data_IF_694895374072
#
_entry.id   IF_694895374072
#
_cell.length_a   1.000
_cell.length_b   1.000
_cell.length_c   1.000
_cell.angle_alpha   90.00
_cell.angle_beta   90.00
_cell.angle_gamma   90.00
#
_symmetry.space_group_name_H-M   'P 1'
#
loop_
_entity.id
_entity.type
_entity.pdbx_description
1 polymer ?
#
# COMPACT_ATOMS: atom_id res chain seq x y z
N UNK A 1 14.37 -0.42 -25.63
CA UNK A 1 15.02 -0.06 -24.20
C UNK A 1 14.36 0.50 -23.16
N UNK A 2 13.19 0.64 -22.11
CA UNK A 2 13.60 1.02 -21.14
C UNK A 2 14.38 1.69 -20.36
N UNK A 3 14.43 2.84 -20.06
CA UNK A 3 15.56 2.94 -18.81
C UNK A 3 15.94 2.17 -17.59
N UNK A 4 14.74 1.72 -17.08
CA UNK A 4 15.30 0.56 -16.39
C UNK A 4 15.34 -0.54 -16.54
N UNK A 5 15.41 -1.17 -17.03
CA UNK A 5 15.88 -2.43 -17.86
C UNK A 5 17.56 -2.48 -18.15
N UNK A 6 17.54 -0.98 -18.40
CA UNK A 6 19.30 -0.86 -18.63
C UNK A 6 19.85 -0.46 -17.38
N UNK A 7 19.59 -0.16 -16.15
CA UNK A 7 19.69 0.04 -14.73
C UNK A 7 19.48 -1.08 -14.13
N UNK A 8 18.46 -2.11 -14.48
CA UNK A 8 18.10 -3.35 -13.27
C UNK A 8 18.02 -4.63 -13.89
N UNK A 9 19.40 -5.06 -13.97
CA UNK A 9 19.10 -6.49 -14.22
C UNK A 9 17.82 -7.61 -12.93
N UNK A 10 17.26 -8.18 -13.51
CA UNK A 10 16.14 -9.10 -12.33
C UNK A 10 17.06 -10.42 -12.78
N UNK A 11 17.19 -10.70 -11.57
CA UNK A 11 17.77 -11.80 -11.10
C UNK A 11 16.60 -13.14 -11.06
N UNK A 12 15.21 -12.60 -10.60
CA UNK A 12 14.53 -13.71 -10.00
C UNK A 12 12.74 -12.91 -10.91
N UNK A 13 12.08 -13.40 -10.43
CA UNK A 13 10.72 -13.46 -11.09
C UNK A 13 10.14 -12.66 -9.39
N UNK A 14 9.39 -11.06 -9.26
CA UNK A 14 9.17 -10.53 -8.39
C UNK A 14 7.91 -11.55 -7.25
N UNK A 15 8.28 -11.77 -5.99
CA UNK A 15 7.44 -12.10 -5.26
C UNK A 15 5.61 -11.68 -4.89
N UNK A 16 4.77 -12.35 -5.50
CA UNK A 16 3.46 -11.91 -5.77
C UNK A 16 2.56 -11.64 -4.57
N UNK A 17 3.55 -12.55 -3.18
CA UNK A 17 3.12 -12.09 -1.95
C UNK A 17 3.97 -11.05 -0.93
N UNK A 18 4.27 -10.42 0.25
CA UNK A 18 5.17 -10.07 0.77
C UNK A 18 5.27 -11.22 2.10
N UNK A 19 3.71 -12.26 2.16
CA UNK A 19 3.34 -12.80 3.80
C UNK A 19 3.49 -11.89 4.53
N UNK A 20 3.10 -10.73 4.72
CA UNK A 20 2.64 -9.56 5.80
C UNK A 20 1.35 -8.83 5.68
N UNK A 21 0.68 -9.43 4.55
CA UNK A 21 -0.12 -8.54 3.78
C UNK A 21 -1.36 -8.24 4.75
N UNK A 22 -1.96 -7.22 5.11
CA UNK A 22 -3.01 -6.84 6.04
C UNK A 22 -3.86 -6.18 5.61
N UNK A 23 -5.11 -6.47 5.79
CA UNK A 23 -6.59 -5.66 4.57
C UNK A 23 -7.25 -4.96 5.56
N UNK A 24 -7.80 -3.54 5.38
CA UNK A 24 -8.51 -2.96 6.20
C UNK A 24 -9.60 -2.58 5.53
N UNK A 25 -10.88 -3.15 6.03
CA UNK A 25 -12.33 -3.09 5.13
C UNK A 25 -12.86 -1.66 5.98
N UNK A 26 -13.14 -0.35 4.92
CA UNK A 26 -14.09 0.44 5.85
C UNK A 26 -12.92 1.92 6.21
N UNK A 27 -12.46 3.06 4.70
CA UNK A 27 -11.86 3.78 4.88
C UNK A 27 -12.49 5.08 5.79
N UNK A 28 -13.20 4.42 6.59
CA UNK A 28 -13.56 6.09 7.64
C UNK A 28 -12.70 6.16 8.46
N UNK A 29 -12.91 7.06 9.32
CA UNK A 29 -12.11 7.87 10.41
C UNK A 29 -11.33 6.78 10.98
N UNK A 30 -11.55 5.55 11.36
CA UNK A 30 -11.19 4.84 12.37
C UNK A 30 -10.51 4.03 11.74
N UNK A 31 -10.88 3.19 10.27
CA UNK A 31 -10.40 2.25 9.69
C UNK A 31 -8.58 3.20 8.85
N UNK A 32 -9.09 4.60 8.48
CA UNK A 32 -7.78 5.20 8.37
C UNK A 32 -6.62 5.16 9.55
N UNK A 33 -6.76 5.55 10.75
CA UNK A 33 -6.13 5.55 11.90
C UNK A 33 -5.87 4.12 12.21
N UNK A 34 -6.65 3.09 12.38
CA UNK A 34 -5.99 1.50 11.79
C UNK A 34 -4.61 1.44 11.11
N UNK A 35 -4.73 1.63 9.35
CA UNK A 35 -3.91 1.81 8.64
C UNK A 35 -2.76 2.53 8.59
N UNK A 36 -2.91 3.56 9.07
CA UNK A 36 -1.62 4.52 9.40
C UNK A 36 -0.88 4.33 10.31
N UNK A 37 -1.86 3.02 11.52
CA UNK A 37 -1.10 2.98 12.84
C UNK A 37 0.02 1.36 12.43
N UNK A 38 -0.76 0.87 11.48
CA UNK A 38 -0.23 -0.70 11.14
C UNK A 38 1.21 -0.14 10.48
N UNK A 39 1.13 0.37 9.70
CA UNK A 39 2.49 1.18 8.37
C UNK A 39 3.38 2.08 9.32
N UNK A 40 2.73 3.08 10.53
CA UNK A 40 3.76 3.60 10.73
C UNK A 40 4.52 2.94 11.67
N UNK A 41 4.03 1.98 12.91
CA UNK A 41 4.55 0.96 13.48
C UNK A 41 5.46 -0.20 12.84
N UNK A 42 5.24 -0.15 11.71
CA UNK A 42 6.07 -1.19 10.59
C UNK A 42 5.70 -2.78 10.81
N UNK A 43 4.27 -2.72 11.11
CA UNK A 43 3.78 -4.36 11.63
C UNK A 43 3.42 -4.78 9.90
N UNK A 44 2.97 -4.14 9.22
CA UNK A 44 2.96 -4.91 7.38
C UNK A 44 3.67 -3.75 6.52
N UNK A 45 4.38 -4.17 5.25
CA UNK A 45 4.41 -3.57 4.09
C UNK A 45 3.78 -3.86 3.13
N UNK A 46 2.48 -4.20 3.07
CA UNK A 46 1.64 -4.47 2.10
C UNK A 46 0.30 -4.45 2.63
N UNK A 47 -0.43 -3.47 2.50
CA UNK A 47 -1.77 -2.79 2.69
C UNK A 47 -2.97 -3.12 1.87
N UNK A 48 -3.95 -3.46 2.09
CA UNK A 48 -5.24 -3.01 1.23
C UNK A 48 -6.54 -2.68 1.92
N UNK A 49 -6.73 -1.54 0.91
CA UNK A 49 -8.09 -0.65 1.64
C UNK A 49 -9.39 -1.08 0.49
N UNK A 50 -10.61 -1.56 1.35
CA UNK A 50 -11.32 -1.89 0.49
C UNK A 50 -12.30 -1.02 1.47
N UNK A 51 -13.15 -0.58 0.55
CA UNK A 51 -14.78 0.41 0.65
C UNK A 51 -15.36 0.75 -0.59
N UNK A 52 -16.53 0.45 -0.36
CA UNK A 52 -17.72 0.96 -1.48
C UNK A 52 -17.56 2.21 -2.20
N UNK A 53 -17.28 3.42 -1.19
CA UNK A 53 -16.75 4.70 -1.66
C UNK A 53 -15.78 5.05 -2.71
N UNK A 54 -15.61 4.78 -4.35
CA UNK A 54 -14.59 4.45 -4.92
C UNK A 54 -13.61 5.78 -4.95
N UNK A 55 -14.38 7.01 -4.86
CA UNK A 55 -13.38 8.21 -4.75
C UNK A 55 -12.67 8.86 -3.59
N UNK A 56 -13.54 8.23 -2.09
CA UNK A 56 -12.99 8.45 -1.18
C UNK A 56 -11.74 7.22 -0.58
N UNK A 57 -11.91 6.32 -1.41
CA UNK A 57 -10.91 5.26 -1.12
C UNK A 57 -9.84 5.39 -2.05
N UNK A 58 -9.77 5.90 -3.35
CA UNK A 58 -8.78 6.33 -4.10
C UNK A 58 -7.84 7.30 -3.40
N UNK A 59 -8.78 7.91 -2.96
CA UNK A 59 -8.33 9.60 -2.56
C UNK A 59 -7.15 9.22 -0.97
N UNK A 60 -7.66 8.61 -0.47
CA UNK A 60 -7.31 7.58 0.49
C UNK A 60 -6.16 7.04 0.76
N UNK A 61 -5.86 6.00 -0.47
CA UNK A 61 -4.82 5.03 -1.11
C UNK A 61 -3.82 6.38 -1.66
N UNK A 62 -4.08 7.68 -2.01
CA UNK A 62 -3.36 7.72 -2.41
C UNK A 62 -2.33 9.12 -1.62
N UNK A 63 -3.13 9.54 -0.64
CA UNK A 63 -2.93 10.01 0.55
C UNK A 63 -1.45 9.18 1.58
N UNK A 64 -1.49 8.62 1.46
CA UNK A 64 -1.01 6.93 1.96
C UNK A 64 0.09 6.71 1.38
N UNK A 65 -0.09 6.83 -0.05
CA UNK A 65 1.30 6.74 -1.30
C UNK A 65 1.90 7.89 -1.33
N UNK A 66 1.58 8.82 -1.18
CA UNK A 66 2.47 10.38 -1.07
C UNK A 66 3.20 10.45 0.15
N UNK A 67 2.74 9.96 1.21
CA UNK A 67 3.32 9.41 2.44
C UNK A 67 3.96 8.23 2.62
N UNK A 68 4.39 7.47 1.36
CA UNK A 68 5.31 6.39 1.64
C UNK A 68 6.69 5.89 2.13
N UNK A 69 7.20 7.67 2.03
CA UNK A 69 8.83 7.82 2.42
C UNK A 69 8.66 7.98 3.77
N UNK A 70 8.05 8.07 4.99
CA UNK A 70 7.47 7.93 6.25
C UNK A 70 7.20 6.78 6.59
N UNK A 71 6.50 6.03 5.65
CA UNK A 71 5.50 4.58 6.06
C UNK A 71 6.79 3.51 5.92
N UNK A 72 8.25 3.38 5.80
CA UNK A 72 8.97 2.22 5.32
C UNK A 72 8.54 1.76 3.77
N UNK A 73 8.19 2.53 2.85
CA UNK A 73 7.93 2.52 1.38
C UNK A 73 6.97 1.03 1.32
N UNK A 74 5.84 1.33 1.87
CA UNK A 74 4.81 0.03 1.65
C UNK A 74 4.45 0.07 0.47
N UNK A 75 3.71 -1.24 -0.14
CA UNK A 75 2.51 -1.17 -1.10
C UNK A 75 1.22 -1.17 -1.26
N UNK A 76 0.83 -0.37 -1.22
CA UNK A 76 -1.01 0.04 -1.10
C UNK A 76 -1.33 -0.20 -2.17
N UNK A 77 -2.65 -1.16 -1.89
CA UNK A 77 -3.51 -1.15 -3.24
C UNK A 77 -5.07 -1.28 -2.62
N UNK A 78 -5.85 -0.88 -3.30
CA UNK A 78 -7.52 -0.51 -3.10
C UNK A 78 -8.07 -1.37 -3.76
N UNK A 79 -9.45 -1.56 -3.50
CA UNK A 79 -10.79 -2.15 -4.30
C UNK A 79 -11.90 -1.69 -3.61
N UNK A 80 -12.87 -1.70 -4.38
CA UNK A 80 -14.44 -1.56 -4.22
C UNK A 80 -15.02 -2.69 -3.56
#
# INVERSE_FOLDING_TARGET
METKDLLMKAVSEPAKDSGDRVTVVGVGAVGMACAFSILSQGYSSDLVLIDCMEDKLRGEMMDLQHGSLFLRNPKISSST
#
